data_IF_631724172750
#
_entry.id   IF_631724172750
#
_cell.length_a   1.000
_cell.length_b   1.000
_cell.length_c   1.000
_cell.angle_alpha   90.00
_cell.angle_beta   90.00
_cell.angle_gamma   90.00
#
_symmetry.space_group_name_H-M   'P 1'
#
loop_
_entity.id
_entity.type
_entity.pdbx_description
1 polymer ?
#
# COMPACT_ATOMS: atom_id res chain seq x y z
N UNK A 1 -34.25 45.81 38.38
CA UNK A 1 -32.50 45.62 38.81
C UNK A 1 -31.82 44.16 38.98
N UNK A 2 -32.41 43.23 39.32
CA UNK A 2 -31.68 41.59 39.17
C UNK A 2 -31.56 40.73 37.53
N UNK A 3 -32.44 41.53 36.74
CA UNK A 3 -32.20 41.18 35.36
C UNK A 3 -30.98 41.89 34.47
N UNK A 4 -30.79 43.06 34.90
CA UNK A 4 -29.57 44.07 34.31
C UNK A 4 -28.46 43.10 35.12
N UNK A 5 -28.50 43.07 36.01
CA UNK A 5 -27.16 42.49 36.47
C UNK A 5 -26.71 41.46 36.26
N UNK A 6 -27.90 40.44 36.11
CA UNK A 6 -27.71 39.52 35.34
C UNK A 6 -26.91 39.43 33.88
N UNK A 7 -27.79 39.98 33.32
CA UNK A 7 -27.11 40.08 31.95
C UNK A 7 -25.31 40.58 31.88
N UNK A 8 -25.17 41.43 32.46
CA UNK A 8 -23.81 42.08 32.64
C UNK A 8 -23.02 41.02 33.04
N UNK A 9 -23.18 40.08 33.85
CA UNK A 9 -22.90 39.07 34.31
C UNK A 9 -22.72 37.82 33.23
N UNK A 10 -23.49 37.92 32.33
CA UNK A 10 -23.48 36.87 31.21
C UNK A 10 -22.96 37.22 29.58
N UNK A 11 -22.82 38.88 29.35
CA UNK A 11 -21.50 39.28 29.03
C UNK A 11 -20.29 39.33 29.30
N UNK A 12 -19.57 39.29 30.41
CA UNK A 12 -18.43 39.33 31.11
C UNK A 12 -18.07 37.87 30.67
N UNK A 13 -19.11 36.72 31.24
CA UNK A 13 -18.94 35.46 31.35
C UNK A 13 -18.22 35.02 29.28
N UNK A 14 -19.19 35.60 28.74
CA UNK A 14 -19.37 34.88 27.18
C UNK A 14 -17.67 36.01 26.11
N UNK A 15 -17.87 37.49 27.25
CA UNK A 15 -16.53 37.73 26.58
C UNK A 15 -15.33 37.20 27.38
N UNK A 16 -15.27 36.69 28.51
CA UNK A 16 -14.04 35.82 28.85
C UNK A 16 -13.92 34.75 27.89
N UNK A 17 -14.84 33.75 28.01
CA UNK A 17 -15.33 32.78 26.69
C UNK A 17 -14.35 32.86 25.53
N UNK A 18 -15.26 33.86 24.76
CA UNK A 18 -14.27 34.32 23.80
C UNK A 18 -12.98 34.68 23.02
N UNK A 19 -12.29 34.59 24.22
CA UNK A 19 -10.96 34.52 24.33
C UNK A 19 -10.21 33.22 23.87
N UNK A 20 -10.98 32.26 24.27
CA UNK A 20 -10.78 30.88 24.10
C UNK A 20 -11.28 30.25 22.72
N UNK A 21 -11.68 30.82 21.62
CA UNK A 21 -12.02 30.73 20.21
C UNK A 21 -11.37 29.81 19.91
N UNK A 22 -9.91 29.54 19.85
CA UNK A 22 -9.32 29.10 19.19
C UNK A 22 -9.27 27.32 19.71
N UNK A 23 -9.61 27.50 20.79
CA UNK A 23 -9.38 25.94 21.58
C UNK A 23 -10.93 25.43 21.11
N UNK A 24 -11.90 26.04 21.30
CA UNK A 24 -13.09 26.01 20.93
C UNK A 24 -13.24 25.45 19.51
N UNK A 25 -12.45 26.17 18.92
CA UNK A 25 -12.68 25.86 17.24
C UNK A 25 -11.27 24.93 16.82
N UNK A 26 -10.61 23.94 17.49
CA UNK A 26 -9.82 22.68 17.69
C UNK A 26 -10.72 22.10 18.06
N UNK A 27 -11.48 21.76 19.14
CA UNK A 27 -12.42 21.32 19.36
C UNK A 27 -13.50 20.83 18.39
N UNK A 28 -14.21 22.05 18.03
CA UNK A 28 -15.31 21.23 16.38
C UNK A 28 -13.92 20.36 15.68
N UNK A 29 -12.71 21.17 15.19
CA UNK A 29 -12.41 20.13 13.77
C UNK A 29 -12.00 18.76 14.67
N UNK A 30 -11.35 19.00 15.83
CA UNK A 30 -11.32 17.38 16.06
C UNK A 30 -12.03 16.59 16.21
N UNK A 31 -13.31 17.11 16.67
CA UNK A 31 -14.85 16.29 16.67
C UNK A 31 -15.15 15.97 14.91
N UNK A 32 -15.26 16.66 14.27
CA UNK A 32 -15.19 16.32 12.57
C UNK A 32 -14.73 15.36 11.58
N UNK A 33 -13.40 16.12 12.61
CA UNK A 33 -11.74 15.20 11.43
C UNK A 33 -11.59 14.33 12.17
N UNK A 34 -11.34 13.66 13.30
CA UNK A 34 -11.51 12.63 14.12
C UNK A 34 -12.42 11.51 14.56
N UNK A 35 -13.37 11.71 14.41
CA UNK A 35 -14.27 11.18 14.38
C UNK A 35 -15.17 10.19 12.86
N UNK A 36 -15.83 9.35 13.02
CA UNK A 36 -17.20 9.17 12.17
C UNK A 36 -18.15 9.50 12.35
N UNK A 37 -19.35 9.61 11.36
CA UNK A 37 -21.04 9.78 11.89
C UNK A 37 -21.51 9.22 13.00
N UNK A 38 -20.99 8.31 14.05
CA UNK A 38 -21.53 7.71 14.91
C UNK A 38 -20.69 8.13 16.03
N UNK A 39 -19.68 9.06 15.99
CA UNK A 39 -18.85 9.63 17.17
C UNK A 39 -17.71 8.50 17.32
N UNK A 40 -17.56 7.48 16.35
CA UNK A 40 -16.44 6.60 17.01
C UNK A 40 -15.23 7.33 16.49
N UNK A 41 -13.77 6.55 17.01
CA UNK A 41 -12.81 7.41 16.34
C UNK A 41 -12.54 6.55 15.12
N UNK A 42 -12.07 8.11 13.84
CA UNK A 42 -11.87 7.49 12.77
C UNK A 42 -10.61 6.69 12.66
N UNK A 43 -10.86 6.29 11.54
CA UNK A 43 -9.36 5.07 10.66
C UNK A 43 -9.13 5.51 9.60
N UNK A 44 -7.87 6.09 9.64
CA UNK A 44 -7.64 6.83 8.27
C UNK A 44 -7.40 5.41 7.14
N UNK A 45 -8.24 5.07 6.17
CA UNK A 45 -8.24 3.78 5.02
C UNK A 45 -8.22 4.36 3.98
N UNK A 46 -8.09 3.43 3.25
CA UNK A 46 -7.56 3.90 1.75
C UNK A 46 -8.71 4.21 1.05
N UNK A 47 -10.00 4.19 1.58
CA UNK A 47 -11.74 4.38 1.05
C UNK A 47 -11.50 5.88 1.40
N UNK A 48 -11.08 6.63 2.20
CA UNK A 48 -11.57 7.70 3.15
C UNK A 48 -10.98 8.68 2.38
N UNK A 49 -11.34 10.20 1.93
CA UNK A 49 -10.76 11.37 1.39
C UNK A 49 -10.20 11.91 2.44
N UNK A 50 -9.03 12.03 3.15
CA UNK A 50 -8.50 12.84 4.01
C UNK A 50 -8.72 14.74 3.78
N UNK A 51 -8.88 14.16 2.62
CA UNK A 51 -8.72 16.59 2.08
C UNK A 51 -9.87 16.85 2.41
N UNK A 52 -11.36 16.10 1.73
CA UNK A 52 -12.81 16.80 1.43
C UNK A 52 -13.24 16.48 2.81
N UNK A 53 -12.92 15.49 4.22
CA UNK A 53 -12.91 15.62 5.36
C UNK A 53 -12.03 16.39 5.91
N UNK A 54 -11.32 17.17 5.71
CA UNK A 54 -10.06 18.06 6.45
C UNK A 54 -11.01 19.41 5.83
N UNK A 55 -11.64 19.67 4.89
CA UNK A 55 -12.32 20.74 4.61
C UNK A 55 -13.38 21.30 5.31
N UNK A 56 -14.40 20.07 4.72
CA UNK A 56 -15.63 19.56 6.16
C UNK A 56 -15.07 20.06 7.28
N UNK A 57 -14.19 19.36 7.88
CA UNK A 57 -13.39 19.82 9.61
C UNK A 57 -13.16 21.48 9.91
N UNK A 58 -12.75 21.71 8.60
CA UNK A 58 -12.64 23.62 8.55
C UNK A 58 -13.53 24.33 8.47
N UNK A 59 -14.51 23.85 7.76
CA UNK A 59 -16.12 24.68 7.67
C UNK A 59 -16.47 24.83 8.89
N UNK A 60 -16.45 23.01 9.84
CA UNK A 60 -17.50 23.47 11.24
C UNK A 60 -16.23 23.86 11.96
N UNK A 61 -14.62 24.49 11.87
CA UNK A 61 -14.63 25.15 12.66
C UNK A 61 -14.34 26.76 12.29
N UNK A 62 -14.75 27.13 11.15
CA UNK A 62 -15.09 28.81 10.76
C UNK A 62 -16.61 28.96 10.88
N UNK A 63 -17.62 28.00 11.04
CA UNK A 63 -18.41 28.19 11.67
C UNK A 63 -19.19 28.44 12.94
N UNK A 64 -18.14 27.81 14.34
CA UNK A 64 -17.51 27.65 15.70
C UNK A 64 -16.99 29.23 16.09
N UNK A 65 -16.19 29.78 14.96
CA UNK A 65 -15.83 31.13 15.08
C UNK A 65 -16.36 32.26 14.67
N UNK A 66 -17.19 32.03 13.84
CA UNK A 66 -18.64 32.94 13.01
C UNK A 66 -19.31 33.34 14.71
N UNK A 67 -19.95 32.12 15.22
CA UNK A 67 -20.61 32.14 16.17
C UNK A 67 -20.22 32.72 17.68
N UNK A 68 -19.31 32.91 17.49
CA UNK A 68 -18.14 33.50 18.91
C UNK A 68 -17.89 34.51 18.72
N UNK A 69 -17.93 35.00 17.30
CA UNK A 69 -17.27 36.50 17.41
C UNK A 69 -18.47 37.85 17.44
N UNK A 70 -19.69 37.26 18.03
CA UNK A 70 -20.83 37.91 18.10
C UNK A 70 -21.45 37.48 19.59
N UNK A 71 -22.04 38.56 19.99
CA UNK A 71 -22.98 38.36 21.08
C UNK A 71 -24.27 38.15 20.56
N UNK A 72 -24.78 37.61 20.54
CA UNK A 72 -26.61 36.97 20.27
C UNK A 72 -27.29 37.06 21.40
N UNK A 73 -27.11 37.38 22.57
CA UNK A 73 -28.33 38.69 23.40
C UNK A 73 -30.09 38.55 23.21
N UNK A 74 -30.07 39.21 22.29
CA UNK A 74 -31.05 39.67 21.82
C UNK A 74 -31.47 39.35 20.18
N UNK A 75 -32.77 38.35 19.61
CA UNK A 75 -33.32 37.97 18.71
C UNK A 75 -33.65 39.31 17.34
N UNK A 76 -33.76 40.39 17.60
CA UNK A 76 -33.89 41.24 16.95
C UNK A 76 -32.60 42.03 16.38
N UNK A 77 -31.26 41.62 17.01
CA UNK A 77 -30.02 42.64 16.97
C UNK A 77 -29.34 41.68 15.72
N UNK A 78 -29.46 40.62 15.13
CA UNK A 78 -29.15 40.05 14.50
C UNK A 78 -29.71 39.11 13.49
N UNK A 79 -30.62 39.83 12.61
CA UNK A 79 -31.43 39.25 11.60
C UNK A 79 -30.66 37.86 10.52
N UNK A 80 -31.81 37.66 10.25
CA UNK A 80 -31.78 36.16 9.01
C UNK A 80 -30.89 37.00 7.77
N UNK A 81 -30.51 38.24 7.60
CA UNK A 81 -29.34 38.23 6.60
C UNK A 81 -28.19 38.34 7.16
N UNK A 82 -27.96 38.47 8.41
CA UNK A 82 -26.57 38.25 8.96
C UNK A 82 -26.10 36.68 9.27
N UNK A 83 -26.87 36.05 8.95
CA UNK A 83 -27.03 34.71 9.21
C UNK A 83 -26.40 33.90 7.66
N UNK A 84 -27.00 34.30 7.20
CA UNK A 84 -26.85 33.85 5.35
C UNK A 84 -25.08 34.56 5.21
N UNK A 85 -24.56 36.00 5.49
CA UNK A 85 -23.58 35.86 5.52
C UNK A 85 -22.71 35.46 6.19
N UNK A 86 -22.68 35.15 7.67
CA UNK A 86 -21.78 34.33 8.66
C UNK A 86 -21.53 32.91 7.79
N UNK A 87 -22.30 32.14 6.91
CA UNK A 87 -22.61 31.26 6.51
C UNK A 87 -21.54 31.62 5.45
N UNK A 88 -21.50 31.83 4.66
CA UNK A 88 -20.81 32.52 3.50
C UNK A 88 -19.47 32.63 3.74
N UNK A 89 -19.18 33.71 4.72
CA UNK A 89 -18.01 33.62 5.43
C UNK A 89 -17.29 32.99 5.79
N UNK A 90 -17.88 31.67 6.57
CA UNK A 90 -17.47 31.02 7.03
C UNK A 90 -17.00 29.76 6.16
N UNK A 91 -17.30 29.66 4.65
CA UNK A 91 -17.08 29.20 3.54
C UNK A 91 -15.84 29.54 3.01
N UNK A 92 -15.53 30.57 3.10
CA UNK A 92 -14.05 31.32 2.34
C UNK A 92 -13.77 31.59 3.32
N UNK A 93 -13.67 31.20 4.59
CA UNK A 93 -12.90 31.13 5.93
C UNK A 93 -11.97 29.95 5.89
N UNK A 94 -12.81 28.78 5.57
CA UNK A 94 -12.41 27.48 5.42
C UNK A 94 -11.53 26.43 4.24
N UNK A 95 -11.90 28.02 2.80
CA UNK A 95 -11.28 28.10 1.98
C UNK A 95 -9.40 28.44 1.88
N UNK A 96 -9.41 29.26 3.13
CA UNK A 96 -8.33 30.43 3.11
C UNK A 96 -8.21 31.09 2.58
N UNK A 97 -9.31 31.89 1.92
CA UNK A 97 -9.28 33.05 1.18
C UNK A 97 -9.01 34.31 2.39
N UNK A 98 -7.60 35.10 1.66
CA UNK A 98 -7.66 36.13 2.81
C UNK A 98 -8.76 37.03 3.62
N UNK A 99 -8.85 37.30 2.17
CA UNK A 99 -10.42 38.07 2.85
C UNK A 99 -11.57 37.89 3.67
N UNK A 100 -12.04 36.38 3.99
CA UNK A 100 -13.27 36.02 4.97
C UNK A 100 -13.00 36.40 6.23
N UNK A 101 -11.57 36.71 6.97
CA UNK A 101 -11.77 37.94 8.36
C UNK A 101 -12.24 39.01 7.97
N UNK A 102 -12.26 39.48 7.32
CA UNK A 102 -12.98 40.90 6.98
C UNK A 102 -14.18 40.86 6.43
N UNK A 103 -14.45 40.00 5.74
CA UNK A 103 -16.18 39.60 5.64
C UNK A 103 -17.04 39.35 6.66
N UNK A 104 -15.94 39.03 8.32
CA UNK A 104 -16.35 39.19 9.56
C UNK A 104 -16.27 40.82 9.73
N UNK A 105 -15.98 41.86 9.45
CA UNK A 105 -16.04 43.02 9.50
C UNK A 105 -17.28 43.50 10.36
N UNK A 106 -18.79 42.90 10.14
CA UNK A 106 -19.56 43.42 11.04
C UNK A 106 -20.17 44.77 10.50
N UNK A 107 -20.25 45.19 9.51
CA UNK A 107 -20.76 46.50 8.75
C UNK A 107 -22.16 46.84 9.20
N UNK A 108 -22.43 47.85 10.11
CA UNK A 108 -23.44 47.89 10.80
C UNK A 108 -23.60 47.09 11.69
N UNK A 109 -23.24 46.64 12.79
CA UNK A 109 -22.95 46.11 14.04
C UNK A 109 -22.43 46.53 15.50
N UNK A 110 -23.70 47.41 16.33
CA UNK A 110 -22.93 47.84 17.45
C UNK A 110 -21.69 47.40 17.89
N UNK A 111 -20.70 48.36 18.32
CA UNK A 111 -19.55 47.60 19.04
C UNK A 111 -19.53 47.25 20.08
N UNK A 112 -20.69 47.05 20.76
CA UNK A 112 -20.95 46.50 22.23
C UNK A 112 -21.26 45.14 21.95
N UNK A 113 -21.83 44.74 20.68
CA UNK A 113 -22.29 43.07 20.69
C UNK A 113 -20.83 42.27 19.96
N UNK A 114 -20.22 43.29 19.42
CA UNK A 114 -18.70 42.31 18.45
C UNK A 114 -17.90 41.98 20.26
N UNK A 115 -17.77 40.80 20.12
CA UNK A 115 -16.89 40.14 21.38
C UNK A 115 -15.46 39.50 20.80
N UNK A 116 -15.65 39.39 19.46
CA UNK A 116 -13.73 39.35 19.23
C UNK A 116 -13.60 40.35 17.71
N UNK A 117 -12.76 41.58 18.17
CA UNK A 117 -12.71 42.06 16.82
C UNK A 117 -11.95 41.34 15.58
N UNK A 118 -12.26 42.22 14.26
CA UNK A 118 -11.96 41.34 12.89
C UNK A 118 -10.39 40.87 13.34
N UNK A 119 -9.74 41.79 13.75
CA UNK A 119 -8.21 41.57 14.00
C UNK A 119 -8.10 40.09 14.95
N UNK A 120 -8.68 39.66 15.92
CA UNK A 120 -8.58 38.81 16.87
C UNK A 120 -9.03 37.30 16.16
N UNK A 121 -10.11 37.70 15.11
CA UNK A 121 -10.07 36.57 14.73
C UNK A 121 -9.43 36.12 13.53
N UNK A 122 -8.62 36.72 13.24
CA UNK A 122 -7.54 36.54 12.05
C UNK A 122 -6.62 35.88 13.17
N UNK A 123 -5.89 35.63 13.50
CA UNK A 123 -4.99 35.54 14.81
C UNK A 123 -5.63 34.18 15.19
N UNK A 124 -6.74 34.24 15.62
CA UNK A 124 -7.28 32.92 15.92
C UNK A 124 -7.82 32.10 15.20
N UNK A 125 -7.94 32.17 13.62
CA UNK A 125 -8.08 31.60 12.50
C UNK A 125 -6.31 31.17 12.40
N UNK A 126 -5.86 31.57 12.29
CA UNK A 126 -4.14 31.36 11.71
C UNK A 126 -3.44 30.21 12.79
N UNK A 127 -3.73 30.70 13.85
CA UNK A 127 -3.24 29.60 15.03
C UNK A 127 -4.21 28.09 14.70
N UNK A 128 -5.32 27.95 14.94
CA UNK A 128 -6.23 27.24 14.21
C UNK A 128 -5.44 26.63 12.90
N UNK A 129 -5.58 27.13 11.94
CA UNK A 129 -5.13 26.72 11.07
C UNK A 129 -3.63 25.89 10.68
N UNK A 130 -2.55 26.34 11.58
CA UNK A 130 -0.92 26.28 11.92
C UNK A 130 -1.39 24.90 12.49
N UNK A 131 -2.24 24.56 13.35
CA UNK A 131 -2.53 23.37 14.15
C UNK A 131 -3.41 22.23 13.65
N UNK A 132 -4.40 22.78 12.35
CA UNK A 132 -4.89 21.83 11.54
C UNK A 132 -4.54 21.40 10.48
N UNK A 133 -3.51 22.10 9.67
CA UNK A 133 -2.71 21.43 8.68
C UNK A 133 -1.37 20.72 9.23
N UNK A 134 -0.73 20.79 10.57
CA UNK A 134 -0.05 19.66 11.52
C UNK A 134 -0.86 18.19 11.47
N UNK A 135 -2.47 18.01 12.04
CA UNK A 135 -3.23 17.04 11.59
C UNK A 135 -3.49 16.65 10.47
N UNK A 136 -3.51 17.26 9.70
CA UNK A 136 -4.13 17.31 8.08
C UNK A 136 -2.67 16.39 7.40
N UNK A 137 -1.88 16.83 7.97
CA UNK A 137 -0.41 15.91 7.00
C UNK A 137 0.08 14.62 7.81
N UNK A 138 -0.33 14.91 9.27
CA UNK A 138 -0.07 13.64 10.26
C UNK A 138 -1.37 12.74 9.70
N UNK A 139 -2.71 12.93 9.50
CA UNK A 139 -3.51 11.84 8.71
C UNK A 139 -2.74 11.30 7.42
N UNK A 140 -2.42 12.21 6.64
CA UNK A 140 -2.06 11.86 4.88
C UNK A 140 -0.94 10.68 5.25
N UNK A 141 0.00 11.20 6.21
CA UNK A 141 1.07 10.10 6.31
C UNK A 141 0.70 9.03 7.09
N UNK A 142 -0.35 8.98 7.80
CA UNK A 142 -0.80 7.62 8.31
C UNK A 142 -1.22 6.45 7.28
N UNK A 143 -2.14 7.36 6.36
CA UNK A 143 -2.61 6.72 5.06
C UNK A 143 -1.70 6.07 4.25
N UNK A 144 -0.66 6.90 4.24
CA UNK A 144 0.23 6.31 3.40
C UNK A 144 1.44 5.34 3.73
N UNK A 145 1.31 5.52 4.66
CA UNK A 145 2.36 4.52 5.69
C UNK A 145 1.19 2.87 5.96
N UNK A 146 -0.05 3.35 5.77
CA UNK A 146 -0.40 1.92 5.81
C UNK A 146 -0.65 1.32 4.46
N UNK A 147 -0.86 2.33 3.18
CA UNK A 147 -0.67 1.49 2.06
C UNK A 147 0.84 1.00 1.22
N UNK A 148 2.27 1.64 2.14
CA UNK A 148 3.18 1.17 1.85
C UNK A 148 3.16 -0.65 2.94
N UNK A 149 2.42 -0.07 3.63
CA UNK A 149 2.77 -1.50 5.07
C UNK A 149 1.94 -2.57 4.73
N UNK A 150 1.19 -2.42 3.75
CA UNK A 150 -0.22 -3.60 3.09
C UNK A 150 0.57 -4.43 1.99
N UNK A 151 1.97 -4.19 1.54
CA UNK A 151 2.62 -5.44 1.23
C UNK A 151 2.78 -6.36 1.76
N UNK A 152 3.48 -7.39 1.30
CA UNK A 152 4.60 -8.51 1.81
C UNK A 152 5.44 -7.92 1.83
N UNK A 153 6.30 -7.94 3.73
CA UNK A 153 7.28 -7.95 3.60
C UNK A 153 8.33 -8.42 3.05
N UNK A 154 9.34 -7.49 2.44
CA UNK A 154 10.55 -8.05 1.27
C UNK A 154 11.54 -9.29 2.37
N UNK A 155 11.49 -9.46 3.30
CA UNK A 155 11.96 -10.26 3.94
C UNK A 155 11.64 -11.70 4.10
N UNK A 156 9.81 -11.44 4.20
CA UNK A 156 9.16 -12.68 3.94
C UNK A 156 9.32 -13.32 2.64
N UNK A 157 9.02 -12.60 1.71
CA UNK A 157 10.04 -13.55 0.16
C UNK A 157 10.75 -13.87 0.74
N UNK A 158 11.92 -13.63 1.22
CA UNK A 158 13.11 -14.19 1.30
C UNK A 158 13.26 -15.24 2.02
N UNK A 159 12.54 -15.20 3.19
CA UNK A 159 11.70 -16.73 4.14
C UNK A 159 11.37 -17.69 3.26
N UNK A 160 10.31 -17.11 2.33
CA UNK A 160 9.29 -17.80 1.81
C UNK A 160 10.25 -18.82 0.71
N UNK A 161 11.55 -18.13 0.11
CA UNK A 161 12.73 -18.26 -1.02
C UNK A 161 13.45 -19.68 -0.18
N UNK A 162 13.92 -19.38 1.17
CA UNK A 162 15.13 -20.17 1.52
C UNK A 162 13.99 -21.12 2.54
N UNK A 163 12.57 -21.30 2.99
CA UNK A 163 12.35 -22.61 3.29
C UNK A 163 11.70 -23.43 2.48
N UNK A 164 10.82 -23.26 1.30
CA UNK A 164 10.79 -22.98 0.05
C UNK A 164 11.81 -24.28 -1.08
N UNK A 165 13.49 -23.34 -0.69
CA UNK A 165 14.25 -24.26 -1.08
C UNK A 165 14.12 -25.48 -1.07
N UNK A 166 13.84 -26.44 0.38
CA UNK A 166 13.82 -28.00 0.99
C UNK A 166 12.79 -28.64 0.02
N UNK A 167 11.72 -28.02 -0.67
CA UNK A 167 10.42 -28.40 -0.93
C UNK A 167 10.79 -28.80 -2.57
N UNK A 168 11.92 -27.75 -3.02
CA UNK A 168 11.79 -27.30 -4.47
C UNK A 168 13.01 -28.37 -4.70
N UNK A 169 13.99 -29.06 -3.88
CA UNK A 169 15.06 -30.20 -3.94
C UNK A 169 14.55 -31.47 -3.52
N UNK A 170 13.76 -31.52 -2.68
CA UNK A 170 12.82 -33.07 -2.39
C UNK A 170 11.67 -33.14 -3.72
N UNK A 171 11.27 -32.21 -4.36
CA UNK A 171 10.42 -32.16 -5.54
C UNK A 171 11.68 -32.91 -7.00
N UNK A 172 12.93 -31.72 -7.25
CA UNK A 172 14.02 -32.71 -8.15
C UNK A 172 14.23 -33.75 -7.99
N UNK A 173 14.35 -34.19 -6.43
CA UNK A 173 14.95 -35.73 -6.57
C UNK A 173 14.13 -36.59 -6.47
N UNK A 174 13.11 -36.39 -6.35
CA UNK A 174 11.85 -37.53 -6.75
C UNK A 174 11.63 -37.83 -8.31
N UNK A 175 12.12 -38.73 -8.93
CA UNK A 175 12.07 -38.85 -10.39
C UNK A 175 10.52 -39.30 -10.82
N UNK A 176 9.98 -39.57 -9.83
CA UNK A 176 8.17 -39.63 -10.17
C UNK A 176 7.78 -38.05 -9.66
N UNK A 177 8.15 -37.28 -8.99
CA UNK A 177 7.58 -36.00 -9.39
C UNK A 177 7.68 -35.21 -10.34
N UNK A 178 9.30 -34.87 -11.04
CA UNK A 178 9.36 -34.81 -12.15
C UNK A 178 8.85 -35.47 -13.28
N UNK A 179 8.57 -36.67 -13.13
CA UNK A 179 7.87 -37.07 -14.23
C UNK A 179 6.48 -36.78 -14.19
N UNK A 180 5.45 -36.53 -13.02
CA UNK A 180 4.49 -35.70 -12.98
C UNK A 180 4.31 -34.17 -13.39
N UNK A 181 5.62 -33.47 -12.66
CA UNK A 181 5.35 -32.24 -12.93
C UNK A 181 5.49 -32.35 -14.53
N UNK A 182 6.44 -32.94 -15.18
CA UNK A 182 6.17 -33.14 -16.76
C UNK A 182 5.46 -33.08 -17.49
N UNK A 183 4.64 -34.12 -17.02
CA UNK A 183 3.46 -34.49 -17.88
C UNK A 183 2.17 -33.27 -17.55
N UNK A 184 1.87 -32.75 -16.45
CA UNK A 184 1.55 -31.58 -15.79
C UNK A 184 1.70 -30.66 -16.76
N UNK A 185 3.24 -30.28 -16.90
CA UNK A 185 3.38 -28.96 -17.93
C UNK A 185 3.65 -29.22 -19.48
N UNK A 186 3.72 -30.41 -19.76
CA UNK A 186 2.76 -30.68 -21.20
C UNK A 186 1.76 -31.02 -21.51
N UNK A 187 0.87 -31.07 -20.74
CA UNK A 187 -0.58 -30.95 -20.45
C UNK A 187 -0.79 -29.36 -20.18
N UNK A 188 -0.87 -28.72 -19.40
CA UNK A 188 -0.60 -27.57 -19.28
C UNK A 188 0.07 -26.41 -20.58
N UNK A 189 1.05 -26.61 -21.47
CA UNK A 189 1.57 -26.00 -22.64
C UNK A 189 0.76 -26.52 -23.64
N UNK A 190 0.56 -27.76 -23.85
CA UNK A 190 -0.85 -27.64 -24.45
C UNK A 190 -2.02 -27.08 -24.70
N UNK A 191 -2.74 -27.00 -23.08
CA UNK A 191 -4.00 -26.20 -22.68
C UNK A 191 -3.75 -24.86 -22.97
N UNK A 192 -2.38 -24.41 -22.80
CA UNK A 192 -2.15 -23.15 -23.11
C UNK A 192 -2.19 -22.67 -24.56
N UNK A 193 -1.80 -23.54 -25.26
CA UNK A 193 -1.48 -23.00 -26.30
C UNK A 193 -3.07 -23.49 -27.72
N UNK A 194 -3.95 -24.41 -27.13
CA UNK A 194 -5.25 -24.87 -27.58
C UNK A 194 -6.24 -23.63 -26.90
N UNK A 195 -6.24 -23.52 -25.43
CA UNK A 195 -6.63 -22.08 -25.49
C UNK A 195 -6.17 -21.15 -25.35
N UNK A 196 -6.55 -20.24 -26.34
CA UNK A 196 -5.92 -18.98 -26.72
C UNK A 196 -6.88 -17.92 -25.54
N UNK A 197 -6.44 -18.13 -24.26
CA UNK A 197 -6.46 -17.86 -22.92
C UNK A 197 -6.40 -16.32 -22.70
N UNK A 198 -5.90 -15.77 -23.65
CA UNK A 198 -5.90 -13.73 -23.88
C UNK A 198 -7.00 -13.58 -24.45
N UNK A 199 -7.75 -14.69 -25.30
CA UNK A 199 -9.13 -14.55 -26.12
C UNK A 199 -10.25 -14.93 -25.45
N UNK A 200 -10.53 -15.96 -24.75
CA UNK A 200 -11.55 -16.10 -23.68
C UNK A 200 -11.46 -15.28 -22.21
N UNK A 201 -10.06 -15.17 -21.99
CA UNK A 201 -10.36 -14.27 -20.17
C UNK A 201 -10.82 -12.97 -20.23
N UNK A 202 -11.02 -12.36 -21.24
CA UNK A 202 -11.49 -10.74 -21.93
C UNK A 202 -13.32 -11.18 -21.52
N UNK A 203 -13.53 -12.39 -21.68
CA UNK A 203 -15.14 -12.53 -21.37
C UNK A 203 -15.37 -12.48 -19.81
N UNK A 204 -14.56 -12.57 -18.92
CA UNK A 204 -14.39 -12.29 -18.00
C UNK A 204 -13.96 -13.67 -16.97
N UNK A 205 -13.42 -13.55 -15.92
CA UNK A 205 -12.66 -14.84 -15.42
C UNK A 205 -13.31 -15.64 -14.84
N UNK A 206 -14.56 -15.52 -14.50
CA UNK A 206 -15.43 -16.43 -13.49
C UNK A 206 -16.16 -17.83 -14.57
N UNK A 207 -16.84 -16.89 -15.61
CA UNK A 207 -17.15 -17.90 -16.75
C UNK A 207 -16.14 -19.10 -17.43
N UNK A 208 -14.72 -18.18 -17.62
CA UNK A 208 -13.95 -18.99 -18.55
C UNK A 208 -13.25 -20.04 -17.40
N UNK A 209 -12.82 -20.27 -16.09
CA UNK A 209 -12.82 -21.21 -15.22
C UNK A 209 -13.58 -22.65 -15.31
N UNK A 210 -14.90 -22.20 -15.43
CA UNK A 210 -16.02 -23.10 -15.58
C UNK A 210 -16.10 -24.21 -16.64
N UNK A 211 -16.07 -23.13 -17.98
CA UNK A 211 -15.58 -24.01 -19.29
C UNK A 211 -14.70 -24.76 -19.25
N UNK A 212 -13.64 -24.06 -18.64
CA UNK A 212 -12.29 -24.91 -19.10
C UNK A 212 -12.08 -26.38 -18.07
N UNK A 213 -12.76 -26.05 -17.13
CA UNK A 213 -13.43 -27.41 -16.03
C UNK A 213 -14.05 -28.95 -16.63
N UNK A 214 -14.91 -28.32 -17.62
CA UNK A 214 -15.82 -29.21 -18.06
C UNK A 214 -15.08 -30.09 -19.44
N UNK A 215 -14.11 -28.82 -19.98
CA UNK A 215 -13.72 -30.11 -21.16
C UNK A 215 -12.22 -30.48 -20.71
N UNK A 216 -10.84 -30.56 -19.43
CA UNK A 216 -10.24 -31.60 -19.09
C UNK A 216 -10.84 -32.48 -19.01
N UNK A 217 -11.62 -33.21 -18.48
CA UNK A 217 -11.89 -34.17 -18.51
C UNK A 217 -11.94 -35.47 -20.09
N UNK A 218 -12.49 -35.47 -21.04
CA UNK A 218 -12.17 -35.58 -22.30
C UNK A 218 -10.71 -35.57 -23.30
N UNK A 219 -10.72 -33.87 -22.94
CA UNK A 219 -9.13 -33.99 -22.92
C UNK A 219 -8.07 -34.95 -22.59
N UNK A 220 -8.17 -35.36 -21.30
CA UNK A 220 -7.41 -36.05 -20.47
C UNK A 220 -7.25 -37.46 -21.04
N UNK A 221 -8.33 -37.89 -20.98
CA UNK A 221 -8.93 -39.63 -21.84
C UNK A 221 -8.45 -39.57 -23.28
N UNK A 222 -8.64 -38.55 -23.88
CA UNK A 222 -8.08 -38.99 -24.99
C UNK A 222 -6.32 -38.94 -25.30
N UNK A 223 -5.90 -37.84 -24.60
CA UNK A 223 -3.77 -37.80 -24.31
C UNK A 223 -3.85 -39.18 -23.47
N UNK A 224 -4.89 -39.76 -22.63
CA UNK A 224 -4.25 -41.02 -22.08
C UNK A 224 -4.06 -42.23 -23.15
N UNK A 225 -4.92 -41.97 -23.96
CA UNK A 225 -5.79 -42.98 -24.77
C UNK A 225 -4.08 -43.16 -26.17
N UNK A 226 -3.74 -42.15 -26.30
CA UNK A 226 -2.67 -42.08 -27.75
C UNK A 226 -1.42 -42.13 -26.94
N UNK A 227 -0.89 -41.98 -25.42
CA UNK A 227 0.42 -42.15 -25.00
C UNK A 227 0.86 -43.52 -25.47
N UNK A 228 0.22 -44.64 -25.02
CA UNK A 228 0.54 -45.97 -25.59
C UNK A 228 1.02 -46.34 -26.95
N UNK A 229 0.39 -45.40 -28.15
CA UNK A 229 1.08 -45.65 -29.56
C UNK A 229 2.22 -44.37 -29.93
N UNK A 230 2.00 -43.44 -29.49
CA UNK A 230 3.34 -42.19 -29.35
C UNK A 230 4.43 -43.03 -28.64
N UNK A 231 4.65 -43.70 -27.34
CA UNK A 231 5.98 -44.11 -27.27
C UNK A 231 6.09 -45.48 -27.98
N UNK A 232 5.38 -46.07 -28.86
CA UNK A 232 5.71 -47.20 -29.76
C UNK A 232 6.25 -46.53 -31.09
N UNK A 233 5.59 -45.71 -31.21
CA UNK A 233 6.35 -45.05 -32.85
C UNK A 233 7.81 -44.76 -32.83
N UNK A 234 7.40 -44.22 -31.78
CA UNK A 234 9.02 -43.24 -31.78
C UNK A 234 10.32 -44.43 -31.40
N UNK A 235 10.13 -45.92 -30.99
CA UNK A 235 10.79 -46.70 -31.11
C UNK A 235 11.44 -47.17 -32.24
N UNK A 236 9.92 -47.49 -33.63
CA UNK A 236 10.64 -47.65 -34.62
C UNK A 236 11.34 -46.96 -35.57
N UNK A 237 11.25 -45.24 -35.45
CA UNK A 237 12.09 -44.22 -35.95
C UNK A 237 13.37 -43.95 -35.39
N UNK A 238 13.63 -44.47 -34.00
CA UNK A 238 14.54 -43.94 -33.41
C UNK A 238 15.54 -45.64 -34.29
N UNK A 239 14.72 -46.62 -34.68
CA UNK A 239 15.58 -47.98 -35.07
C UNK A 239 16.25 -47.50 -36.27
N UNK A 240 15.31 -46.96 -37.15
CA UNK A 240 15.51 -47.17 -38.71
C UNK A 240 16.62 -45.81 -38.68
N UNK A 241 16.61 -44.96 -38.27
CA UNK A 241 17.85 -44.05 -37.56
C UNK A 241 19.22 -44.35 -38.04
N UNK A 242 19.62 -45.27 -36.77
CA UNK A 242 20.97 -45.95 -36.68
C UNK A 242 21.00 -47.17 -38.16
N UNK A 243 20.03 -47.95 -38.66
CA UNK A 243 20.17 -48.82 -39.74
C UNK A 243 20.52 -47.95 -40.82
N UNK A 244 20.16 -46.69 -41.36
CA UNK A 244 20.23 -46.00 -42.78
C UNK A 244 22.10 -45.55 -42.42
N UNK A 245 22.72 -45.26 -41.16
CA UNK A 245 23.77 -44.72 -40.98
C UNK A 245 24.94 -45.89 -41.20
N UNK A 246 24.56 -47.23 -41.00
CA UNK A 246 25.44 -48.48 -40.99
C UNK A 246 25.71 -49.22 -42.18
N UNK A 247 24.83 -48.46 -43.07
CA UNK A 247 24.87 -49.26 -44.28
C UNK A 247 25.51 -48.53 -45.72
N UNK A 248 26.75 -47.20 -45.34
CA UNK A 248 27.29 -46.63 -46.29
C UNK A 248 28.89 -46.61 -45.99
N UNK A 249 29.07 -47.66 -45.19
CA UNK A 249 30.94 -47.72 -45.27
C UNK A 249 31.21 -49.20 -45.10
N UNK A 250 31.23 -49.67 -46.94
CA UNK A 250 31.76 -50.76 -47.12
C UNK A 250 32.33 -50.45 -49.07
N UNK A 251 33.07 -49.77 -49.02
CA UNK A 251 33.88 -50.03 -50.79
C UNK A 251 35.36 -49.19 -50.21
N UNK A 252 36.13 -49.72 -50.79
CA UNK A 252 37.74 -49.64 -51.79
C UNK A 252 38.09 -48.34 -51.96
N UNK A 253 39.33 -48.09 -51.60
CA UNK A 253 40.22 -48.91 -51.18
C UNK A 253 41.52 -48.54 -51.63
N UNK A 254 42.86 -48.13 -50.12
CA UNK A 254 44.41 -48.39 -51.06
C UNK A 254 44.44 -46.71 -51.38
N UNK A 255 45.60 -46.49 -50.20
CA UNK A 255 47.09 -46.21 -50.69
C UNK A 255 47.87 -45.35 -49.47
N UNK A 256 49.40 -45.98 -49.31
CA UNK A 256 49.93 -45.53 -48.19
C UNK A 256 50.40 -44.34 -47.84
N UNK A 257 50.73 -44.07 -46.49
CA UNK A 257 52.09 -43.63 -46.54
C UNK A 257 52.53 -43.26 -44.62
N UNK A 258 53.35 -43.20 -44.01
CA UNK A 258 54.36 -43.95 -43.18
C UNK A 258 54.37 -42.72 -42.12
N UNK A 259 54.61 -42.95 -40.87
CA UNK A 259 55.52 -42.17 -40.00
C UNK A 259 55.60 -42.71 -38.27
N UNK A 260 55.89 -43.42 -37.64
CA UNK A 260 57.29 -43.27 -36.65
C UNK A 260 56.43 -42.23 -35.23
N UNK A 261 56.45 -43.12 -34.34
CA UNK A 261 57.04 -43.66 -33.26
C UNK A 261 57.37 -42.76 -32.24
N UNK A 262 57.53 -42.37 -31.40
CA UNK A 262 58.30 -42.74 -30.03
C UNK A 262 57.35 -42.28 -28.67
N UNK A 263 57.61 -42.71 -27.56
CA UNK A 263 57.42 -42.36 -26.03
C UNK A 263 58.64 -42.60 -25.72
N UNK A 264 58.88 -41.94 -24.63
CA UNK A 264 58.29 -42.42 -22.99
C UNK A 264 58.32 -41.56 -21.64
N UNK A 265 57.77 -42.10 -20.83
CA UNK A 265 57.61 -42.14 -19.61
C UNK A 265 57.60 -40.56 -18.56
N UNK A 266 57.36 -40.73 -17.06
CA UNK A 266 57.73 -40.55 -15.70
C UNK A 266 57.52 -38.53 -15.64
N UNK A 267 57.60 -38.06 -14.61
CA UNK A 267 57.83 -38.41 -13.00
C UNK A 267 56.77 -37.52 -12.61
N UNK A 268 55.89 -37.92 -10.89
CA UNK A 268 56.34 -37.67 -9.77
C UNK A 268 56.34 -36.00 -9.41
N UNK A 269 55.61 -35.38 -8.71
CA UNK A 269 56.12 -35.32 -7.06
C UNK A 269 55.25 -34.33 -6.80
N UNK A 270 54.73 -33.73 -5.92
CA UNK A 270 54.56 -33.98 -4.44
C UNK A 270 53.86 -32.94 -3.16
N UNK A 271 53.57 -33.47 -1.82
CA UNK A 271 53.57 -32.88 -1.06
C UNK A 271 52.56 -31.11 -1.26
N UNK A 272 51.90 -30.55 -0.21
CA UNK A 272 51.71 -30.97 1.59
C UNK A 272 50.90 -29.69 2.09
N UNK A 273 49.77 -30.45 2.78
CA UNK A 273 49.58 -30.12 3.96
C UNK A 273 49.02 -28.28 4.20
N UNK A 274 47.75 -27.75 4.57
CA UNK A 274 47.13 -28.22 6.19
C UNK A 274 46.09 -27.66 6.69
N UNK A 275 46.11 -28.07 7.92
CA UNK A 275 44.75 -27.57 8.94
C UNK A 275 44.40 -26.05 9.37
N UNK A 276 42.93 -25.58 9.20
CA UNK A 276 42.13 -26.20 9.70
C UNK A 276 41.59 -24.93 10.64
N UNK A 277 40.39 -25.51 11.20
CA UNK A 277 39.76 -25.16 12.57
C UNK A 277 38.53 -23.71 12.20
N UNK A 278 37.10 -24.21 12.58
CA UNK A 278 36.20 -23.34 13.75
C UNK A 278 36.00 -21.74 13.67
N UNK A 279 34.71 -21.87 13.49
CA UNK A 279 34.03 -21.72 14.15
C UNK A 279 33.88 -20.24 15.11
N UNK A 280 32.43 -19.69 15.35
CA UNK A 280 30.84 -20.02 15.03
C UNK A 280 30.38 -18.92 16.33
N UNK A 281 29.63 -18.10 16.20
CA UNK A 281 28.72 -17.44 16.82
C UNK A 281 29.27 -16.56 17.94
N UNK A 282 28.76 -15.46 18.82
CA UNK A 282 27.44 -15.27 18.65
C UNK A 282 27.37 -14.36 19.66
N UNK A 283 25.95 -13.35 19.84
CA UNK A 283 25.49 -12.59 20.77
C UNK A 283 25.50 -10.94 21.20
N UNK A 284 24.99 -10.27 20.92
CA UNK A 284 24.46 -9.47 21.73
C UNK A 284 24.70 -7.83 22.40
N UNK A 285 23.97 -7.11 23.17
CA UNK A 285 23.85 -6.11 23.66
C UNK A 285 24.69 -4.62 23.52
N UNK A 286 24.16 -3.61 23.19
CA UNK A 286 22.66 -3.34 23.94
C UNK A 286 23.23 -2.27 24.98
N UNK A 287 22.57 -0.82 25.02
CA UNK A 287 22.98 0.26 25.69
C UNK A 287 23.60 1.14 25.91
N UNK A 288 22.64 2.30 25.42
CA UNK A 288 22.94 3.71 25.26
C UNK A 288 22.79 4.30 26.74
N UNK A 289 24.01 5.46 26.92
CA UNK A 289 24.24 5.79 28.29
C UNK A 289 24.17 7.46 28.02
N UNK A 290 22.98 8.34 27.91
CA UNK A 290 23.20 9.72 28.54
C UNK A 290 24.20 10.28 29.24
N UNK A 291 24.52 11.27 29.11
CA UNK A 291 25.67 12.09 30.15
C UNK A 291 24.92 13.22 31.29
N UNK A 292 25.51 12.65 32.92
CA UNK A 292 25.01 13.23 33.86
C UNK A 292 24.93 15.12 33.77
N UNK A 293 24.04 15.73 34.25
CA UNK A 293 24.17 17.30 34.49
C UNK A 293 24.21 17.13 35.88
N UNK A 294 25.34 18.07 35.78
CA UNK A 294 25.47 19.16 37.58
C UNK A 294 26.03 20.23 37.27
N UNK A 295 25.30 20.58 38.30
CA UNK A 295 25.26 22.49 38.45
C UNK A 295 25.01 23.34 37.44
#
# INVERSE_FOLDING_TARGET
AIGAHARDLAEELVRRASKSAAALMRDRFATAFHRDARGLPRAWGASEDVVAIAEAARLSAAKALAIIALLRLDEDAVGAAHEAAVSEASVELARGESGACSALSWDGVDASVVLLPPAACRQAWRRFDADAVAQVSQAMAAQEARRSAQGVPSWAILAMIVLGWNELWALLSSPVLLVVLGVLAFVGSKLWIELDASAKLQKGLVPGIIVLAGEVGPALTKLLSEWPQALADNNTKGGQAVAAAAGNATGVGGAAAKAKVEAPQEEVEGEAEGSGFAGGGSSEAGVRRRPKRAD
#
